data_IF_366851640982
#
_entry.id   IF_366851640982
#
_cell.length_a   1.000
_cell.length_b   1.000
_cell.length_c   1.000
_cell.angle_alpha   90.00
_cell.angle_beta   90.00
_cell.angle_gamma   90.00
#
_symmetry.space_group_name_H-M   'P 1'
#
loop_
_entity.id
_entity.type
_entity.pdbx_description
1 polymer ?
#
# COMPACT_ATOMS: atom_id res chain seq x y z
N UNK A 1 21.73 8.27 -18.00
CA UNK A 1 20.34 7.90 -18.53
C UNK A 1 20.44 6.62 -19.60
N UNK A 2 20.48 5.69 -19.12
CA UNK A 2 20.39 4.68 -20.41
C UNK A 2 18.48 4.47 -20.78
N UNK A 3 18.19 5.07 -21.93
CA UNK A 3 17.49 5.00 -22.92
C UNK A 3 17.03 3.68 -23.00
N UNK A 4 15.67 2.74 -22.32
CA UNK A 4 15.49 1.73 -22.59
C UNK A 4 14.54 1.73 -24.38
N UNK A 5 14.97 0.69 -24.90
CA UNK A 5 14.06 0.37 -26.58
C UNK A 5 13.06 1.54 -26.59
N UNK A 6 12.46 1.46 -25.55
CA UNK A 6 11.16 1.81 -25.38
C UNK A 6 10.62 3.43 -25.40
N UNK A 7 11.95 4.55 -24.48
CA UNK A 7 12.14 5.45 -24.63
C UNK A 7 11.03 5.71 -23.63
N UNK A 8 10.61 5.38 -22.67
CA UNK A 8 10.02 5.19 -21.47
C UNK A 8 10.94 5.35 -20.11
N UNK A 9 11.03 6.41 -19.36
CA UNK A 9 12.22 6.82 -18.05
C UNK A 9 11.21 7.08 -16.74
N UNK A 10 11.95 7.11 -15.76
CA UNK A 10 11.45 7.42 -14.82
C UNK A 10 10.12 8.86 -14.87
N UNK A 11 10.92 9.73 -16.03
CA UNK A 11 9.67 10.65 -16.24
C UNK A 11 8.93 10.96 -17.03
N UNK A 12 8.67 9.75 -17.65
CA UNK A 12 7.56 9.57 -18.47
C UNK A 12 5.73 9.68 -17.45
N UNK A 13 4.80 10.22 -18.38
CA UNK A 13 3.85 10.10 -17.84
C UNK A 13 2.70 8.64 -17.80
N UNK A 14 1.71 8.56 -17.38
CA UNK A 14 1.05 6.90 -17.13
C UNK A 14 0.24 6.78 -18.73
N UNK A 15 0.37 8.15 -19.48
CA UNK A 15 0.05 8.02 -20.87
C UNK A 15 1.06 7.81 -21.37
N UNK A 16 2.11 8.06 -21.39
CA UNK A 16 3.23 7.48 -21.86
C UNK A 16 3.66 5.94 -21.44
N UNK A 17 3.23 5.50 -20.48
CA UNK A 17 3.52 4.03 -19.90
C UNK A 17 2.25 3.30 -20.87
N UNK A 18 0.69 4.18 -20.74
CA UNK A 18 -0.51 3.53 -21.56
C UNK A 18 -0.63 2.95 -22.90
N UNK A 19 0.78 4.05 -23.71
CA UNK A 19 1.27 3.72 -25.45
C UNK A 19 2.53 3.12 -25.25
N UNK A 20 2.84 2.42 -24.81
CA UNK A 20 3.83 1.98 -25.29
C UNK A 20 3.35 0.23 -26.05
N UNK A 21 4.26 0.35 -27.24
CA UNK A 21 4.19 -0.45 -27.76
C UNK A 21 5.26 -1.73 -28.41
N UNK A 22 6.37 -1.80 -26.60
CA UNK A 22 7.36 -2.53 -27.02
C UNK A 22 7.66 -3.73 -26.84
N UNK A 23 5.94 -4.59 -26.40
CA UNK A 23 5.91 -5.58 -26.33
C UNK A 23 5.42 -6.08 -24.75
N UNK A 24 5.64 -5.03 -23.34
CA UNK A 24 5.28 -4.96 -22.35
C UNK A 24 4.12 -4.43 -22.37
N UNK A 25 3.24 -5.17 -20.96
CA UNK A 25 2.09 -4.74 -20.54
C UNK A 25 1.85 -3.07 -20.65
N UNK A 26 0.91 -2.71 -22.05
CA UNK A 26 0.33 -1.28 -21.81
C UNK A 26 0.14 -0.64 -20.80
N UNK A 27 0.37 0.26 -19.94
CA UNK A 27 0.38 1.06 -18.72
C UNK A 27 1.53 0.55 -18.02
N UNK A 28 2.29 -0.51 -18.03
CA UNK A 28 3.52 -0.38 -17.27
C UNK A 28 4.78 0.36 -17.28
N UNK A 29 5.69 0.07 -16.04
CA UNK A 29 6.71 0.43 -15.54
C UNK A 29 7.79 -0.21 -15.72
N UNK A 30 7.39 -1.21 -16.68
CA UNK A 30 8.29 -2.27 -17.05
C UNK A 30 9.83 -1.70 -17.55
N UNK A 31 10.97 -2.30 -17.20
CA UNK A 31 12.34 -1.69 -17.99
C UNK A 31 12.99 -0.59 -17.39
N UNK A 32 11.74 0.08 -16.70
CA UNK A 32 12.40 1.97 -16.39
C UNK A 32 13.25 2.12 -15.02
N UNK A 33 13.13 0.87 -13.75
CA UNK A 33 14.26 0.62 -12.73
C UNK A 33 15.21 0.31 -13.47
N UNK A 34 16.68 0.77 -12.65
CA UNK A 34 17.88 -0.49 -12.67
C UNK A 34 17.83 -1.25 -11.40
N UNK A 35 17.12 -1.14 -10.55
CA UNK A 35 16.85 -2.13 -9.88
C UNK A 35 15.17 -2.28 -9.74
N UNK A 36 14.60 -3.28 -10.09
CA UNK A 36 13.59 -3.41 -10.80
C UNK A 36 13.02 -4.17 -9.26
N UNK A 37 13.84 -4.77 -8.81
CA UNK A 37 13.08 -5.42 -7.22
C UNK A 37 12.70 -4.55 -6.06
N UNK A 38 12.80 -2.79 -6.88
CA UNK A 38 12.31 -2.17 -5.45
C UNK A 38 11.01 -1.67 -6.20
N UNK A 39 10.86 -1.34 -7.34
CA UNK A 39 9.55 -0.94 -7.94
C UNK A 39 9.73 0.47 -8.47
N UNK A 40 8.68 1.06 -7.70
CA UNK A 40 8.58 2.80 -7.23
C UNK A 40 8.91 3.43 -5.84
N UNK A 41 9.82 2.33 -5.19
CA UNK A 41 11.11 2.66 -3.83
C UNK A 41 11.79 3.33 -4.06
N UNK A 42 11.98 2.65 -5.55
CA UNK A 42 13.31 3.66 -5.95
C UNK A 42 12.81 4.98 -6.01
N UNK A 43 12.08 5.52 -5.83
CA UNK A 43 11.80 7.32 -6.22
C UNK A 43 11.95 7.85 -4.89
N UNK A 44 11.82 6.77 -3.72
CA UNK A 44 12.95 7.05 -1.98
C UNK A 44 14.31 7.26 -2.36
N UNK A 45 15.04 7.96 -3.03
CA UNK A 45 16.45 7.77 -3.08
C UNK A 45 16.85 8.85 -1.43
N UNK A 46 18.14 8.90 -1.83
CA UNK A 46 19.18 9.44 -0.85
C UNK A 46 18.79 10.90 -0.60
N UNK A 47 18.24 11.62 -1.51
CA UNK A 47 17.68 13.02 -1.93
C UNK A 47 16.63 12.94 -0.59
N UNK A 48 15.66 12.11 -0.82
CA UNK A 48 14.15 12.13 -0.21
C UNK A 48 14.63 11.86 1.45
N UNK A 49 15.57 10.96 1.45
CA UNK A 49 15.83 10.58 3.08
C UNK A 49 16.35 11.95 3.59
N UNK A 50 17.49 11.98 3.13
CA UNK A 50 17.64 13.66 4.01
C UNK A 50 16.84 14.67 4.28
N UNK A 51 16.02 14.65 2.73
CA UNK A 51 14.64 15.92 3.13
C UNK A 51 13.79 15.17 4.54
N UNK A 52 13.89 14.15 4.34
CA UNK A 52 12.85 13.96 5.28
C UNK A 52 13.17 13.65 6.74
N UNK A 53 14.30 13.59 6.84
CA UNK A 53 15.19 13.71 8.23
C UNK A 53 14.68 15.27 8.53
N UNK A 54 14.75 15.86 7.80
CA UNK A 54 14.62 17.55 8.17
C UNK A 54 13.75 17.86 8.79
N UNK A 55 12.41 17.22 8.43
CA UNK A 55 11.10 17.24 8.82
C UNK A 55 11.54 16.76 10.54
N UNK A 56 12.07 15.81 10.99
CA UNK A 56 12.01 15.96 12.29
C UNK A 56 12.40 16.77 13.47
N UNK A 57 11.49 17.81 14.23
CA UNK A 57 11.40 18.45 14.98
C UNK A 57 10.93 18.27 16.29
N UNK A 58 9.49 18.19 16.34
CA UNK A 58 9.68 17.35 17.94
C UNK A 58 9.29 16.04 18.80
N UNK A 59 10.53 15.27 17.84
CA UNK A 59 11.04 13.89 18.27
C UNK A 59 9.36 12.97 18.96
N UNK A 60 8.35 12.99 18.28
CA UNK A 60 7.43 12.59 18.36
C UNK A 60 6.97 11.33 17.71
N UNK A 61 6.72 10.10 18.00
CA UNK A 61 7.24 9.09 17.15
C UNK A 61 5.50 8.05 17.40
N UNK A 62 5.15 7.38 15.71
CA UNK A 62 4.11 7.02 15.73
C UNK A 62 4.67 5.64 15.11
N UNK A 63 3.83 4.30 15.92
CA UNK A 63 3.58 2.80 15.13
C UNK A 63 2.62 3.12 14.05
N UNK A 64 2.87 2.74 12.82
CA UNK A 64 1.48 2.58 11.74
C UNK A 64 0.86 0.84 11.52
N UNK A 65 1.55 0.07 12.60
CA UNK A 65 1.04 -1.01 12.58
C UNK A 65 -0.35 -1.30 13.34
N UNK A 66 -0.79 -2.02 13.53
CA UNK A 66 -2.29 -2.49 14.24
C UNK A 66 -1.82 -3.61 14.65
N UNK A 67 -2.27 -4.12 15.81
CA UNK A 67 -1.74 -5.04 16.86
C UNK A 67 -1.83 -6.69 15.83
N UNK A 68 -1.20 -8.28 15.66
CA UNK A 68 -1.42 -9.00 15.14
C UNK A 68 -2.36 -9.67 15.58
N UNK A 69 -3.48 -10.11 14.89
CA UNK A 69 -4.69 -10.55 14.85
C UNK A 69 -5.90 -9.25 15.29
N UNK A 70 -5.49 -8.32 14.91
CA UNK A 70 -7.46 -7.03 15.12
C UNK A 70 -8.06 -7.10 14.87
N UNK A 71 -7.82 -7.75 13.77
CA UNK A 71 -8.70 -7.88 12.21
C UNK A 71 -9.24 -9.34 12.61
N UNK A 72 -9.51 -10.17 13.51
CA UNK A 72 -9.96 -11.40 13.72
C UNK A 72 -10.96 -11.19 13.85
N UNK A 73 -12.40 -11.97 13.17
CA UNK A 73 -12.19 -12.55 11.82
C UNK A 73 -12.01 -11.74 10.99
N UNK A 74 -10.59 -12.42 10.05
CA UNK A 74 -10.17 -11.03 9.15
C UNK A 74 -11.33 -11.13 7.50
N UNK A 75 -11.18 -9.98 7.47
CA UNK A 75 -12.18 -9.63 5.74
C UNK A 75 -11.64 -11.08 4.83
N UNK A 76 -10.75 -11.19 4.59
CA UNK A 76 -10.43 -12.40 3.78
C UNK A 76 -11.00 -13.78 4.49
N UNK A 77 -11.44 -14.49 3.59
CA UNK A 77 -11.76 -15.54 4.54
C UNK A 77 -10.79 -16.81 4.76
N UNK A 78 -9.96 -16.73 3.49
CA UNK A 78 -8.93 -17.51 3.70
C UNK A 78 -7.81 -17.65 4.68
N UNK A 79 -7.56 -16.41 5.44
CA UNK A 79 -6.94 -15.70 6.34
C UNK A 79 -7.17 -16.14 8.13
N UNK A 80 -6.17 -15.94 8.85
CA UNK A 80 -6.66 -15.74 10.10
C UNK A 80 -5.79 -15.41 11.04
N UNK A 81 -6.34 -14.93 12.13
CA UNK A 81 -4.87 -14.50 13.01
C UNK A 81 -3.97 -15.55 13.40
N UNK A 82 -2.84 -15.11 13.73
CA UNK A 82 -1.38 -16.01 14.11
C UNK A 82 -2.11 -16.64 15.29
N UNK A 83 -1.75 -18.10 15.81
CA UNK A 83 -2.10 -17.95 17.16
C UNK A 83 -0.39 -17.82 18.03
N UNK A 84 -0.62 -17.18 18.53
CA UNK A 84 0.97 -17.09 19.94
C UNK A 84 0.79 -17.94 20.78
N UNK A 85 2.44 -18.47 21.09
CA UNK A 85 2.41 -19.73 21.92
C UNK A 85 3.54 -19.13 23.00
N UNK A 86 3.81 -18.70 24.33
CA UNK A 86 5.07 -18.78 24.71
C UNK A 86 5.19 -19.84 25.17
N UNK A 87 6.42 -20.24 25.24
CA UNK A 87 7.40 -21.78 25.32
C UNK A 87 8.20 -21.08 26.51
N UNK A 88 8.91 -21.85 27.64
CA UNK A 88 9.99 -22.15 28.36
C UNK A 88 10.77 -23.42 28.67
N UNK A 89 11.97 -23.14 28.65
CA UNK A 89 13.00 -24.27 29.03
C UNK A 89 13.30 -24.44 30.57
N UNK A 90 12.92 -23.20 31.11
CA UNK A 90 12.86 -23.39 32.82
C UNK A 90 12.40 -22.19 33.35
N UNK A 91 12.17 -22.15 34.60
CA UNK A 91 11.25 -20.76 34.91
C UNK A 91 11.63 -19.90 34.96
N UNK A 92 12.57 -19.12 34.68
CA UNK A 92 13.23 -18.14 34.35
C UNK A 92 13.19 -17.72 32.85
N UNK A 93 13.15 -18.37 31.74
CA UNK A 93 13.22 -18.11 30.42
C UNK A 93 11.95 -18.44 29.97
N UNK A 94 11.46 -17.12 28.83
CA UNK A 94 10.34 -16.92 28.16
C UNK A 94 10.97 -16.97 26.50
N UNK A 95 10.38 -17.67 25.54
CA UNK A 95 10.06 -17.44 24.17
C UNK A 95 9.15 -17.57 23.53
N UNK A 96 9.21 -17.41 22.33
CA UNK A 96 7.88 -17.74 21.95
C UNK A 96 7.31 -18.15 20.22
N UNK A 97 6.47 -18.32 19.80
CA UNK A 97 6.02 -18.08 18.23
C UNK A 97 4.90 -18.37 17.92
N UNK A 98 5.27 -17.80 16.49
CA UNK A 98 3.67 -17.36 16.31
C UNK A 98 3.24 -18.80 14.62
N UNK A 99 2.11 -19.53 15.03
CA UNK A 99 1.71 -20.56 14.18
C UNK A 99 0.43 -19.69 13.20
N UNK A 100 0.31 -20.50 11.87
CA UNK A 100 -0.78 -20.00 11.43
C UNK A 100 -0.58 -18.23 10.98
N UNK A 101 0.58 -17.39 10.72
CA UNK A 101 0.77 -16.40 10.50
C UNK A 101 0.68 -16.34 9.10
N UNK A 102 -0.18 -15.18 8.66
CA UNK A 102 -0.27 -14.88 7.28
C UNK A 102 -0.07 -13.41 7.58
N UNK A 103 1.14 -13.34 6.43
CA UNK A 103 1.88 -11.78 6.50
C UNK A 103 0.70 -10.77 5.47
N UNK A 104 -0.42 -11.22 5.78
CA UNK A 104 -1.35 -10.17 4.82
C UNK A 104 -3.00 -10.08 5.60
N UNK A 105 -2.23 -10.41 6.24
CA UNK A 105 -3.77 -10.72 7.63
C UNK A 105 -3.90 -9.29 8.76
N UNK A 106 -3.13 -8.46 8.39
CA UNK A 106 -3.27 -7.27 9.17
C UNK A 106 -2.70 -6.29 8.72
N UNK A 107 -2.21 -5.03 9.17
CA UNK A 107 -1.26 -3.99 8.79
C UNK A 107 0.01 -4.36 7.73
N UNK A 108 -0.29 -4.26 6.69
CA UNK A 108 1.01 -4.89 5.21
C UNK A 108 1.43 -4.12 4.60
N UNK A 109 2.38 -4.58 3.90
CA UNK A 109 2.63 -4.36 2.77
C UNK A 109 3.17 -5.56 1.82
N UNK A 110 2.28 -5.24 1.11
CA UNK A 110 2.25 -6.21 -0.51
C UNK A 110 3.66 -5.47 -1.28
N UNK A 111 4.07 -7.30 -1.54
CA UNK A 111 5.29 -6.99 -2.35
C UNK A 111 4.93 -6.96 -3.61
N UNK A 112 5.98 -7.05 -4.58
CA UNK A 112 6.18 -6.92 -5.95
C UNK A 112 5.10 -8.48 -6.59
N UNK A 113 5.77 -9.80 -5.77
CA UNK A 113 5.02 -10.75 -5.74
C UNK A 113 3.41 -11.50 -5.66
N UNK A 114 3.00 -10.27 -5.26
CA UNK A 114 1.89 -10.56 -4.31
C UNK A 114 0.37 -10.58 -5.47
N UNK A 115 0.56 -9.61 -6.60
CA UNK A 115 -0.06 -10.02 -8.15
C UNK A 115 0.57 -9.87 -9.25
N UNK A 116 0.84 -10.70 -10.08
CA UNK A 116 1.20 -10.89 -11.56
C UNK A 116 0.14 -10.01 -12.93
N UNK A 117 0.72 -9.55 -13.75
CA UNK A 117 -0.49 -8.97 -15.10
C UNK A 117 -0.91 -10.53 -15.84
N UNK A 118 -2.06 -10.56 -15.66
CA UNK A 118 -2.82 -11.82 -16.57
C UNK A 118 -2.02 -11.82 -18.23
N UNK A 119 -1.88 -12.89 -18.84
CA UNK A 119 -0.71 -13.46 -19.61
C UNK A 119 0.62 -12.77 -19.67
N UNK A 120 1.10 -11.54 -18.53
CA UNK A 120 2.16 -11.65 -19.01
C UNK A 120 3.72 -11.54 -17.88
N UNK A 121 2.78 -11.90 -17.10
CA UNK A 121 4.41 -12.10 -15.52
C UNK A 121 4.40 -11.17 -14.40
N UNK A 122 4.99 -11.16 -13.53
CA UNK A 122 5.17 -11.00 -12.28
C UNK A 122 5.77 -9.41 -12.78
N UNK A 123 5.93 -8.42 -11.55
CA UNK A 123 7.07 -7.10 -12.28
C UNK A 123 8.17 -7.36 -12.90
N UNK A 124 8.28 -6.31 -13.87
CA UNK A 124 9.13 -6.75 -14.93
C UNK A 124 9.73 -8.19 -15.45
N UNK A 125 8.65 -8.43 -16.45
CA UNK A 125 8.31 -9.66 -16.94
C UNK A 125 8.54 -10.64 -16.19
N UNK A 126 8.87 -11.21 -15.16
CA UNK A 126 9.29 -12.14 -14.12
C UNK A 126 8.40 -13.15 -14.38
N UNK A 127 9.10 -14.40 -14.23
CA UNK A 127 7.89 -15.69 -14.85
C UNK A 127 7.44 -16.38 -13.41
N UNK A 128 6.43 -16.87 -13.50
CA UNK A 128 5.75 -17.67 -12.19
C UNK A 128 6.93 -18.90 -11.84
N UNK A 129 7.66 -19.06 -12.37
CA UNK A 129 8.69 -19.97 -11.70
C UNK A 129 9.86 -19.77 -10.67
N UNK A 130 9.99 -18.23 -10.91
CA UNK A 130 11.17 -17.47 -10.17
C UNK A 130 10.16 -16.95 -9.14
N UNK A 131 9.19 -17.15 -8.65
CA UNK A 131 7.97 -17.08 -7.80
C UNK A 131 7.47 -17.97 -6.74
N UNK A 132 9.20 -18.34 -6.15
CA UNK A 132 8.55 -19.40 -5.25
C UNK A 132 9.48 -19.40 -3.83
N UNK A 133 8.95 -19.94 -2.78
CA UNK A 133 9.43 -19.91 -1.18
C UNK A 133 11.24 -19.88 -2.02
N UNK A 134 11.85 -18.92 -0.91
CA UNK A 134 13.87 -19.22 -0.79
C UNK A 134 13.64 -18.36 -2.16
N UNK A 135 13.43 -18.59 -3.49
CA UNK A 135 14.10 -17.65 -4.45
C UNK A 135 14.08 -16.17 -4.42
N UNK A 136 15.06 -14.78 -4.32
CA UNK A 136 15.19 -13.84 -4.24
C UNK A 136 14.32 -12.86 -5.26
N UNK A 137 14.38 -13.04 -5.94
CA UNK A 137 13.93 -12.51 -7.20
C UNK A 137 12.23 -11.50 -7.31
N UNK A 138 12.31 -10.27 -6.85
CA UNK A 138 10.74 -9.45 -6.68
C UNK A 138 10.71 -9.57 -4.99
N UNK A 139 11.51 -10.56 -4.09
CA UNK A 139 10.86 -10.70 -2.95
C UNK A 139 11.22 -9.64 -1.63
N UNK A 140 10.30 -9.81 -0.70
CA UNK A 140 10.56 -8.25 0.23
C UNK A 140 12.10 -7.90 1.17
N UNK A 141 12.61 -9.30 0.91
CA UNK A 141 14.36 -8.48 1.36
C UNK A 141 14.75 -7.36 0.69
N UNK A 142 14.64 -7.32 -0.46
CA UNK A 142 14.84 -6.19 -1.41
C UNK A 142 15.18 -5.13 -0.16
N UNK A 143 13.65 -4.89 0.03
CA UNK A 143 13.69 -3.79 0.77
C UNK A 143 13.73 -3.81 2.46
N UNK A 144 13.69 -5.21 2.94
CA UNK A 144 14.18 -5.14 4.31
C UNK A 144 16.08 -4.87 4.50
N UNK A 145 16.95 -5.25 3.37
CA UNK A 145 18.18 -4.86 2.89
C UNK A 145 18.40 -3.44 2.70
N UNK A 146 17.74 -2.86 2.28
CA UNK A 146 17.61 -1.16 1.69
C UNK A 146 16.37 -0.63 2.30
N UNK A 147 16.12 -0.63 3.47
CA UNK A 147 14.37 -0.28 3.50
C UNK A 147 14.52 1.47 3.21
N UNK A 148 12.95 1.02 3.07
CA UNK A 148 12.59 2.46 2.60
C UNK A 148 11.99 3.89 3.80
N UNK A 149 12.72 4.62 3.15
CA UNK A 149 12.64 5.90 4.34
C UNK A 149 12.38 7.10 3.13
N UNK A 150 11.59 7.87 3.79
CA UNK A 150 11.40 9.37 2.97
C UNK A 150 10.44 9.65 3.62
N UNK A 151 10.10 10.89 3.07
CA UNK A 151 8.96 11.41 3.33
C UNK A 151 7.57 10.97 3.19
N UNK A 152 6.50 11.03 4.55
CA UNK A 152 5.58 10.49 4.71
C UNK A 152 4.30 11.87 4.47
N UNK A 153 3.33 11.93 3.58
CA UNK A 153 2.05 13.05 3.44
C UNK A 153 1.08 11.89 3.66
N UNK A 154 0.29 12.42 4.32
CA UNK A 154 -1.21 11.88 4.90
C UNK A 154 -2.02 12.83 4.57
N UNK A 155 -3.12 11.75 3.56
CA UNK A 155 -3.96 12.37 3.03
C UNK A 155 -5.11 12.18 4.17
N UNK A 156 -6.48 13.12 4.77
CA UNK A 156 -7.10 12.52 5.77
C UNK A 156 -8.41 12.48 4.84
N UNK A 157 -8.89 11.68 4.10
CA UNK A 157 -10.17 11.86 3.48
C UNK A 157 -11.59 11.81 4.59
N UNK A 158 -11.19 11.30 5.53
CA UNK A 158 -12.23 11.28 6.32
C UNK A 158 -12.67 12.88 6.85
N UNK A 159 -11.69 13.60 6.87
CA UNK A 159 -12.07 14.80 7.59
C UNK A 159 -12.57 15.56 6.43
N UNK A 160 -11.96 15.65 5.49
CA UNK A 160 -12.27 16.22 3.96
C UNK A 160 -13.88 15.87 3.77
N UNK A 161 -14.04 14.27 3.64
CA UNK A 161 -15.67 14.04 3.29
C UNK A 161 -16.16 14.57 4.30
N UNK A 162 -15.89 14.33 5.89
CA UNK A 162 -16.87 15.23 6.99
C UNK A 162 -17.20 16.50 6.54
N UNK A 163 -15.95 17.32 6.50
CA UNK A 163 -16.45 18.70 6.04
C UNK A 163 -16.74 18.92 5.11
N UNK A 164 -17.24 18.56 4.08
CA UNK A 164 -18.06 18.38 2.90
C UNK A 164 -19.69 18.05 3.01
N UNK A 165 -19.64 17.60 4.53
CA UNK A 165 -21.47 17.27 5.22
C UNK A 165 -21.39 15.85 4.52
N UNK A 166 -20.44 15.01 4.06
CA UNK A 166 -20.73 13.30 3.33
C UNK A 166 -19.74 12.42 4.10
N UNK A 167 -19.83 12.26 5.23
CA UNK A 167 -19.13 11.67 5.84
C UNK A 167 -19.11 10.20 5.22
N UNK A 168 -18.10 9.38 5.84
CA UNK A 168 -17.68 8.20 4.53
C UNK A 168 -18.43 6.74 5.64
N UNK A 169 -19.45 6.00 5.73
CA UNK A 169 -19.97 5.37 5.94
C UNK A 169 -19.54 3.70 5.42
N UNK A 170 -18.85 3.61 6.51
CA UNK A 170 -17.82 2.35 5.68
C UNK A 170 -18.79 0.97 5.75
N UNK A 171 -19.82 0.98 6.34
CA UNK A 171 -20.80 0.04 6.43
C UNK A 171 -21.16 -0.01 4.88
N UNK A 172 -21.73 0.99 4.05
CA UNK A 172 -22.23 0.55 2.61
C UNK A 172 -20.74 0.63 1.67
N UNK A 173 -19.48 1.02 1.90
CA UNK A 173 -18.43 0.72 0.66
C UNK A 173 -18.01 0.92 0.01
N UNK A 174 -18.01 2.68 0.64
CA UNK A 174 -18.33 3.69 -0.65
C UNK A 174 -17.54 3.34 -1.29
N UNK A 175 -17.21 3.56 -2.77
CA UNK A 175 -16.02 4.04 -3.97
C UNK A 175 -15.55 5.31 -3.93
N UNK A 176 -14.01 5.61 -4.07
CA UNK A 176 -13.60 6.75 -3.62
C UNK A 176 -12.82 7.39 -4.91
N UNK A 177 -13.05 8.45 -5.12
CA UNK A 177 -12.54 8.65 -6.56
C UNK A 177 -11.15 9.27 -6.45
N UNK A 178 -10.17 9.37 -7.31
CA UNK A 178 -8.89 9.41 -7.27
C UNK A 178 -8.52 11.45 -7.03
N UNK A 179 -9.46 12.38 -7.38
CA UNK A 179 -9.56 13.46 -6.95
C UNK A 179 -9.83 13.91 -5.88
N UNK A 180 -9.93 12.97 -4.76
CA UNK A 180 -10.14 13.08 -3.27
C UNK A 180 -8.59 13.29 -2.41
N UNK A 181 -8.05 12.52 -3.47
CA UNK A 181 -6.44 12.99 -3.02
C UNK A 181 -5.85 14.02 -3.19
N UNK A 182 -6.11 15.00 -4.31
CA UNK A 182 -5.92 16.51 -4.61
C UNK A 182 -6.45 17.43 -3.75
N UNK A 183 -7.72 16.77 -3.73
CA UNK A 183 -9.11 18.13 -2.73
C UNK A 183 -8.39 17.75 -1.25
N UNK A 184 -7.93 16.98 -0.94
CA UNK A 184 -7.71 16.24 0.74
C UNK A 184 -6.08 17.56 0.92
N UNK A 185 -4.92 17.13 -0.34
CA UNK A 185 -3.77 17.76 -0.14
C UNK A 185 -3.92 19.00 -0.26
N UNK A 186 -4.65 19.84 -1.00
CA UNK A 186 -5.59 21.23 -1.18
C UNK A 186 -6.02 21.92 0.38
N UNK A 187 -6.55 21.08 0.74
CA UNK A 187 -7.52 21.54 2.18
C UNK A 187 -6.54 21.52 3.20
N UNK A 188 -5.67 20.87 2.87
CA UNK A 188 -4.59 20.47 4.49
C UNK A 188 -3.25 21.55 4.08
N UNK A 189 -3.15 22.05 2.73
CA UNK A 189 -2.27 22.85 2.41
C UNK A 189 -0.59 22.34 2.38
N UNK A 190 -0.99 20.92 2.21
CA UNK A 190 0.42 19.43 1.59
C UNK A 190 0.60 19.62 0.08
N UNK A 191 1.53 19.55 -0.71
CA UNK A 191 1.82 19.32 -1.81
C UNK A 191 2.63 17.73 -2.21
N UNK A 192 2.48 17.02 -3.03
CA UNK A 192 2.84 15.64 -2.97
C UNK A 192 3.58 15.71 -4.01
N UNK A 193 4.90 15.38 -3.64
CA UNK A 193 6.40 15.11 -4.38
C UNK A 193 7.05 14.05 -4.67
N UNK A 194 7.98 13.93 -5.49
CA UNK A 194 8.17 12.99 -5.97
C UNK A 194 9.20 11.85 -4.87
N UNK A 195 8.53 10.71 -5.04
CA UNK A 195 9.57 9.87 -3.57
C UNK A 195 8.88 9.59 -2.30
N UNK A 196 7.66 10.34 -2.48
CA UNK A 196 6.99 10.67 -1.17
C UNK A 196 5.92 8.91 -0.97
N UNK A 197 6.11 8.57 0.70
CA UNK A 197 5.03 7.84 1.11
C UNK A 197 3.72 8.31 1.52
N UNK A 198 2.61 8.35 0.32
CA UNK A 198 1.73 8.70 0.53
C UNK A 198 0.80 7.64 1.49
N UNK A 199 -0.11 8.17 2.64
CA UNK A 199 -0.46 8.02 3.77
C UNK A 199 -1.91 7.90 3.35
N UNK A 200 -3.24 7.50 3.47
CA UNK A 200 -4.58 7.83 2.73
C UNK A 200 -5.09 7.35 4.24
N UNK A 201 -5.67 8.29 4.97
CA UNK A 201 -6.75 7.74 5.87
C UNK A 201 -8.10 8.43 5.64
N UNK A 202 -8.91 6.96 5.56
CA UNK A 202 -10.25 6.89 5.47
C UNK A 202 -11.13 7.03 6.71
N UNK A 203 -10.62 6.15 7.32
CA UNK A 203 -11.05 5.75 8.87
C UNK A 203 -11.88 4.89 8.78
N UNK A 204 -11.33 3.58 7.91
CA UNK A 204 -12.05 2.35 7.46
C UNK A 204 -11.41 1.39 8.69
N UNK A 205 -9.97 1.29 9.18
CA UNK A 205 -9.49 0.35 9.90
C UNK A 205 -9.92 0.45 11.15
N UNK A 206 -10.02 1.68 11.50
CA UNK A 206 -10.38 2.04 12.57
C UNK A 206 -12.16 1.78 12.92
N UNK A 207 -12.96 2.40 11.84
CA UNK A 207 -14.31 1.72 12.16
C UNK A 207 -14.40 0.06 12.17
N UNK A 208 -13.95 -0.81 11.12
CA UNK A 208 -13.98 -2.08 11.15
C UNK A 208 -13.55 -2.44 12.94
N UNK A 209 -12.97 -1.95 13.82
CA UNK A 209 -11.94 -2.57 14.56
C UNK A 209 -13.50 -2.23 16.13
N UNK A 210 -13.76 -0.83 16.00
CA UNK A 210 -14.91 -0.37 16.32
C UNK A 210 -16.05 -0.98 16.07
N UNK A 211 -16.52 -1.58 15.33
CA UNK A 211 -17.88 -2.11 14.59
C UNK A 211 -18.33 -3.29 15.59
N UNK A 212 -19.73 -3.29 15.53
CA UNK A 212 -20.56 -4.45 15.87
C UNK A 212 -19.72 -5.71 15.32
N UNK A 213 -20.17 -6.72 15.96
CA UNK A 213 -20.02 -8.15 15.45
C UNK A 213 -20.62 -8.28 13.82
N UNK A 214 -22.23 -8.08 14.07
CA UNK A 214 -22.99 -8.18 13.15
C UNK A 214 -22.78 -7.09 11.90
N UNK A 215 -21.71 -5.84 12.02
CA UNK A 215 -21.93 -5.22 10.98
C UNK A 215 -20.40 -5.80 10.23
N UNK A 216 -19.61 -6.38 10.96
CA UNK A 216 -18.10 -7.34 10.94
C UNK A 216 -18.56 -8.36 9.69
N UNK A 217 -19.54 -8.72 10.57
CA UNK A 217 -20.25 -9.99 9.26
C UNK A 217 -20.47 -9.96 8.64
N UNK A 218 -21.27 -8.87 8.24
CA UNK A 218 -21.88 -7.91 7.20
C UNK A 218 -21.00 -7.72 5.84
N UNK A 219 -20.43 -6.58 6.32
CA UNK A 219 -19.30 -6.69 5.50
C UNK A 219 -18.55 -7.56 4.64
N UNK A 220 -18.39 -8.72 5.73
CA UNK A 220 -17.42 -9.98 5.31
C UNK A 220 -18.06 -10.89 4.32
N UNK A 221 -19.41 -11.07 4.50
CA UNK A 221 -20.36 -12.23 3.97
C UNK A 221 -20.57 -11.17 2.57
N UNK A 222 -20.56 -9.73 2.50
CA UNK A 222 -20.91 -9.18 1.37
C UNK A 222 -19.57 -8.98 0.34
N UNK A 223 -18.36 -9.09 1.02
CA UNK A 223 -17.01 -8.64 0.63
C UNK A 223 -17.01 -6.91 0.24
N UNK A 224 -17.43 -6.29 1.28
CA UNK A 224 -17.33 -4.92 1.58
C UNK A 224 -16.31 -4.06 1.85
N UNK A 225 -15.85 -3.21 1.41
CA UNK A 225 -15.16 -2.31 2.02
C UNK A 225 -14.70 -0.61 1.42
N UNK A 226 -14.67 0.03 2.14
CA UNK A 226 -14.49 1.34 1.37
C UNK A 226 -13.06 1.14 0.13
N UNK A 227 -12.91 2.07 -0.84
CA UNK A 227 -11.09 1.76 -0.98
C UNK A 227 -11.78 3.00 -2.27
N UNK A 228 -10.98 3.11 -3.28
CA UNK A 228 -11.07 3.89 -4.59
C UNK A 228 -11.64 2.98 -5.51
N UNK A 229 -12.25 3.40 -6.20
CA UNK A 229 -12.83 2.86 -7.51
C UNK A 229 -11.83 2.53 -8.76
N UNK A 230 -11.99 1.14 -8.92
CA UNK A 230 -10.98 0.55 -9.91
C UNK A 230 -11.29 2.12 -11.11
N UNK A 231 -10.20 2.64 -11.56
CA UNK A 231 -9.99 3.65 -12.60
C UNK A 231 -8.67 4.25 -12.94
N UNK A 232 -8.20 4.48 -14.19
CA UNK A 232 -7.00 4.57 -14.38
C UNK A 232 -6.37 5.94 -13.86
N UNK A 233 -7.19 6.88 -13.36
CA UNK A 233 -7.24 7.98 -12.96
C UNK A 233 -6.02 7.79 -11.28
N UNK A 234 -6.32 6.73 -10.44
CA UNK A 234 -5.45 6.51 -9.27
C UNK A 234 -4.02 6.12 -10.28
N UNK A 235 -4.01 4.94 -10.68
CA UNK A 235 -2.98 4.76 -11.73
C UNK A 235 -1.95 5.88 -12.40
N UNK A 236 -2.74 6.44 -13.00
CA UNK A 236 -2.14 7.97 -13.32
C UNK A 236 -1.65 9.05 -12.27
N UNK A 237 -2.76 9.04 -11.54
CA UNK A 237 -2.09 10.00 -9.74
C UNK A 237 -0.78 9.47 -9.43
N UNK A 238 -0.55 7.92 -9.42
CA UNK A 238 0.37 7.38 -8.47
C UNK A 238 1.51 7.45 -9.00
N UNK A 239 1.72 7.43 -10.58
CA UNK A 239 3.20 7.26 -11.15
C UNK A 239 3.26 8.73 -11.96
N UNK A 240 2.89 9.71 -12.18
CA UNK A 240 3.34 11.02 -12.35
C UNK A 240 3.43 11.76 -11.08
N UNK A 241 2.41 11.18 -9.84
CA UNK A 241 3.64 12.17 -8.83
C UNK A 241 4.69 11.21 -8.46
N UNK A 242 5.05 10.07 -8.95
CA UNK A 242 6.35 9.46 -8.80
C UNK A 242 6.14 8.73 -7.19
N UNK A 243 5.37 8.27 -6.55
CA UNK A 243 5.05 8.31 -5.21
C UNK A 243 5.72 6.30 -5.28
N UNK A 244 6.62 6.43 -3.90
CA UNK A 244 7.43 5.80 -4.05
C UNK A 244 7.03 4.25 -3.01
N UNK A 245 5.74 4.40 -2.32
CA UNK A 245 4.49 4.06 -1.38
C UNK A 245 3.27 4.34 -1.33
N UNK A 246 2.67 3.53 -1.64
CA UNK A 246 1.34 4.06 -1.46
C UNK A 246 -0.04 3.33 -0.23
N UNK A 247 0.35 3.42 0.72
CA UNK A 247 -0.17 3.07 2.20
C UNK A 247 -2.05 3.80 1.97
N UNK A 248 -2.66 2.91 2.85
CA UNK A 248 -4.20 2.75 3.28
C UNK A 248 -4.39 1.91 4.69
N UNK A 249 -5.14 2.98 5.23
CA UNK A 249 -6.23 2.10 6.48
C UNK A 249 -7.20 1.56 5.82
N UNK A 250 -7.22 1.12 4.53
CA UNK A 250 -8.22 0.03 3.66
C UNK A 250 -7.90 -1.01 3.82
N UNK A 251 -8.67 -1.99 3.59
CA UNK A 251 -8.73 -3.45 3.94
C UNK A 251 -8.02 -3.62 2.58
N UNK A 252 -7.97 -3.24 1.01
CA UNK A 252 -7.86 -3.74 -0.42
C UNK A 252 -7.06 -2.48 -1.20
N UNK A 253 -6.92 -1.24 -0.55
CA UNK A 253 -6.71 -0.05 -1.24
C UNK A 253 -8.05 0.23 -2.08
N UNK A 254 -8.45 -0.61 -2.89
CA UNK A 254 -9.44 -0.54 -3.85
C UNK A 254 -11.02 -1.14 -3.13
N UNK A 255 -12.17 -0.52 -3.73
CA UNK A 255 -13.04 -0.61 -3.15
C UNK A 255 -13.77 -2.64 -3.56
N UNK A 256 -14.67 -2.91 -2.79
CA UNK A 256 -15.15 -4.29 -2.64
C UNK A 256 -16.35 -3.70 -2.34
N UNK A 257 -17.11 -4.74 -3.71
CA UNK A 257 -16.78 -5.86 -4.63
C UNK A 257 -16.59 -4.85 -5.62
N UNK A 258 -15.53 -5.36 -6.70
CA UNK A 258 -15.18 -4.33 -8.01
C UNK A 258 -16.76 -4.07 -8.64
N UNK A 259 -16.13 -2.77 -8.89
CA UNK A 259 -17.03 -1.72 -9.44
C UNK A 259 -17.69 -2.51 -11.28
N UNK A 260 -19.22 -2.60 -11.08
CA UNK A 260 -19.58 -3.48 -12.63
C UNK A 260 -18.74 -2.08 -14.01
N UNK A 261 -18.47 -1.15 -13.92
CA UNK A 261 -17.93 -0.45 -14.50
C UNK A 261 -16.06 0.26 -14.65
N UNK A 262 -15.68 -1.33 -13.94
CA UNK A 262 -14.24 -1.74 -14.18
C UNK A 262 -13.63 -1.55 -15.18
N UNK A 263 -12.36 -0.69 -15.73
CA UNK A 263 -11.93 -0.91 -17.20
C UNK A 263 -11.51 -2.19 -17.53
N UNK A 264 -11.02 -2.72 -15.91
CA UNK A 264 -9.59 -3.30 -15.74
C UNK A 264 -10.30 -4.75 -16.22
N UNK A 265 -11.60 -5.23 -16.49
CA UNK A 265 -12.41 -6.71 -16.44
C UNK A 265 -12.08 -7.49 -17.35
N UNK A 266 -11.35 -6.76 -18.67
CA UNK A 266 -10.97 -7.71 -19.76
C UNK A 266 -9.76 -7.71 -19.77
N UNK A 267 -8.91 -7.25 -18.65
CA UNK A 267 -7.41 -7.08 -18.61
C UNK A 267 -6.99 -7.76 -17.09
N UNK A 268 -8.02 -8.41 -16.34
CA UNK A 268 -7.76 -8.68 -14.82
C UNK A 268 -8.92 -9.71 -14.95
N UNK A 269 -8.89 -10.64 -15.87
CA UNK A 269 -10.39 -11.79 -15.60
C UNK A 269 -10.04 -12.38 -14.15
N UNK A 270 -9.23 -12.68 -14.16
CA UNK A 270 -8.68 -13.53 -12.66
C UNK A 270 -9.12 -12.63 -11.25
N UNK A 271 -9.19 -11.78 -11.18
CA UNK A 271 -9.54 -10.57 -10.15
C UNK A 271 -10.86 -9.91 -10.25
N UNK A 272 -11.34 -10.26 -11.51
CA UNK A 272 -12.94 -9.93 -12.24
C UNK A 272 -12.97 -7.90 -12.33
N UNK A 273 -11.65 -8.07 -12.54
CA UNK A 273 -11.18 -6.17 -12.68
C UNK A 273 -10.87 -5.62 -11.67
N UNK A 274 -10.45 -6.52 -10.55
CA UNK A 274 -9.28 -5.33 -9.76
C UNK A 274 -8.02 -4.62 -10.01
N UNK A 275 -7.93 -3.72 -9.63
CA UNK A 275 -6.52 -2.57 -9.92
C UNK A 275 -5.36 -3.38 -9.62
N UNK A 276 -5.64 -4.09 -8.40
CA UNK A 276 -4.39 -5.01 -7.72
C UNK A 276 -3.02 -5.06 -8.88
N UNK A 277 -3.34 -5.82 -10.27
CA UNK A 277 -2.13 -6.05 -10.88
C UNK A 277 -1.51 -4.92 -11.65
N UNK A 278 -2.33 -3.33 -11.69
CA UNK A 278 -2.31 -2.57 -12.17
C UNK A 278 -0.82 -1.60 -11.42
N UNK A 279 -1.28 -1.69 -10.15
CA UNK A 279 -0.06 -1.05 -9.22
C UNK A 279 0.66 -1.75 -8.76
N UNK A 280 0.52 -2.80 -8.63
CA UNK A 280 1.83 -3.96 -8.13
C UNK A 280 2.30 -4.27 -9.20
N UNK A 281 2.00 -5.43 -10.20
CA UNK A 281 2.86 -6.06 -10.92
C UNK A 281 2.73 -5.07 -12.89
N UNK A 282 2.36 -4.14 -12.50
CA UNK A 282 2.49 -3.19 -14.18
C UNK A 282 3.54 -2.04 -13.50
N UNK A 283 2.57 -1.22 -12.71
CA UNK A 283 3.62 0.01 -12.07
C UNK A 283 4.98 -0.50 -11.19
N UNK A 284 4.96 -1.56 -10.76
CA UNK A 284 5.69 -1.50 -9.04
C UNK A 284 5.42 -0.92 -8.03
N UNK A 285 4.05 -0.76 -7.50
CA UNK A 285 4.09 0.03 -6.93
C UNK A 285 4.10 -0.72 -4.89
N UNK A 286 4.61 -0.78 -4.01
CA UNK A 286 4.50 -1.04 -2.86
C UNK A 286 3.19 -0.65 -2.19
N UNK A 287 2.22 -1.80 -2.26
CA UNK A 287 1.08 -1.27 -1.65
C UNK A 287 0.96 -1.46 -0.04
N UNK A 288 0.37 -0.49 0.89
CA UNK A 288 0.21 -0.50 2.57
C UNK A 288 -1.71 -0.74 2.39
N UNK A 289 -1.76 -1.68 3.46
CA UNK A 289 -3.16 -2.26 3.22
C UNK A 289 -3.08 -2.28 5.11
N UNK A 290 -4.40 -1.56 5.21
CA UNK A 290 -4.90 -1.80 7.15
C UNK A 290 -3.89 -0.87 7.82
N UNK A 291 -2.90 0.07 7.67
CA UNK A 291 -2.25 0.79 8.58
C UNK A 291 -2.71 1.31 9.27
N UNK A 292 -2.44 1.63 10.50
CA UNK A 292 -2.83 2.73 11.80
C UNK A 292 -2.39 3.94 11.78
N UNK A 293 -3.37 5.11 11.32
CA UNK A 293 -3.09 6.01 10.66
C UNK A 293 -3.43 7.32 11.72
N UNK A 294 -4.56 6.58 12.82
CA UNK A 294 -5.28 7.50 13.65
C UNK A 294 -4.75 8.45 14.48
N UNK A 295 -4.06 8.07 15.06
CA UNK A 295 -3.19 8.49 16.21
C UNK A 295 -2.22 10.03 15.01
N UNK A 296 -1.59 9.85 13.74
CA UNK A 296 -0.83 10.19 13.21
C UNK A 296 -1.95 11.08 12.54
N UNK A 297 -3.05 11.00 12.29
CA UNK A 297 -4.03 11.96 11.58
C UNK A 297 -4.47 12.94 12.83
N UNK A 298 -4.68 12.47 14.16
CA UNK A 298 -4.98 13.60 15.23
C UNK A 298 -4.14 14.36 15.71
N UNK A 299 -3.27 14.05 15.62
CA UNK A 299 -1.39 15.16 15.50
C UNK A 299 -1.21 15.84 14.52
N UNK A 300 -2.04 15.61 13.08
CA UNK A 300 -2.09 16.51 12.18
C UNK A 300 -3.14 17.23 12.53
N UNK A 301 -4.50 16.86 12.60
CA UNK A 301 -5.09 17.63 12.86
C UNK A 301 -5.27 19.11 13.76
N UNK A 302 -4.29 18.61 14.90
CA UNK A 302 -4.00 19.61 16.23
C UNK A 302 -2.89 20.51 15.93
N UNK A 303 -2.38 19.98 15.05
CA UNK A 303 -0.84 21.21 14.89
C UNK A 303 -0.39 21.23 13.44
N UNK A 304 -1.55 21.06 12.80
CA UNK A 304 -1.42 21.29 11.16
C UNK A 304 -0.10 21.02 9.84
N UNK A 305 0.32 20.05 10.81
CA UNK A 305 1.43 19.03 10.43
C UNK A 305 1.01 17.93 9.43
N UNK A 306 1.44 17.42 7.95
CA UNK A 306 0.76 16.57 7.25
C UNK A 306 1.59 15.94 6.91
N UNK A 307 2.67 16.26 6.93
CA UNK A 307 4.30 15.52 6.74
C UNK A 307 4.96 15.13 7.44
N UNK A 308 5.60 13.59 7.74
CA UNK A 308 6.54 12.93 8.79
C UNK A 308 7.91 12.65 7.98
N UNK A 309 8.70 12.07 8.35
CA UNK A 309 9.49 11.47 8.07
C UNK A 309 8.81 9.54 8.30
N UNK A 310 9.33 8.54 7.45
CA UNK A 310 8.60 7.83 7.06
C UNK A 310 9.49 6.19 7.13
N UNK A 311 10.03 5.46 8.20
CA UNK A 311 10.74 4.10 7.60
C UNK A 311 9.74 3.30 7.57
N UNK A 312 10.32 2.17 6.86
CA UNK A 312 9.20 1.17 6.43
C UNK A 312 10.31 -0.11 6.52
N UNK A 313 10.37 -0.78 7.43
CA UNK A 313 11.44 -2.06 7.26
C UNK A 313 10.75 -3.59 7.08
N UNK A 314 10.17 -4.32 6.23
CA UNK A 314 9.92 -5.50 6.31
C UNK A 314 10.46 -6.54 7.33
N UNK A 315 9.48 -7.80 7.05
CA UNK A 315 11.28 -8.71 7.53
C UNK A 315 11.79 -9.43 6.25
N UNK A 316 12.58 -9.55 7.02
CA UNK A 316 13.98 -9.83 5.99
C UNK A 316 13.54 -11.47 5.33
N UNK A 317 12.31 -11.80 4.85
CA UNK A 317 12.14 -13.04 4.30
C UNK A 317 12.53 -12.86 2.99
N UNK A 318 13.75 -14.10 2.53
CA UNK A 318 13.81 -14.67 1.62
C UNK A 318 12.87 -15.11 0.65
N UNK A 319 12.36 -14.28 -0.38
CA UNK A 319 11.36 -14.54 -1.23
C UNK A 319 9.86 -14.82 -0.55
N UNK A 320 9.70 -13.43 0.08
CA UNK A 320 8.51 -13.15 1.00
C UNK A 320 7.63 -12.54 -0.10
N UNK A 321 6.46 -12.87 -0.47
CA UNK A 321 5.02 -11.88 -0.78
C UNK A 321 4.81 -10.42 -0.82
N UNK A 322 5.13 -10.42 0.75
CA UNK A 322 4.53 -9.06 1.01
C UNK A 322 5.30 -9.27 2.80
N UNK A 323 5.05 -8.32 3.73
CA UNK A 323 5.24 -8.11 4.97
C UNK A 323 4.48 -7.59 6.01
N UNK A 324 4.35 -7.67 7.49
CA UNK A 324 3.65 -6.68 7.95
C UNK A 324 4.33 -5.17 8.05
N UNK A 325 3.79 -4.19 7.77
CA UNK A 325 4.40 -2.46 7.15
C UNK A 325 5.87 -2.54 8.10
N UNK A 326 5.78 -2.66 9.72
CA UNK A 326 6.62 -2.52 10.40
C UNK A 326 7.12 -0.70 10.16
N UNK A 327 6.29 0.32 10.07
CA UNK A 327 6.39 1.27 9.73
C UNK A 327 6.59 2.64 10.99
N UNK A 328 6.78 3.13 10.57
CA UNK A 328 6.86 4.25 12.14
C UNK A 328 7.01 5.58 11.27
N UNK A 329 6.28 6.65 11.64
CA UNK A 329 6.22 7.95 11.21
C UNK A 329 6.92 8.89 12.52
N UNK A 330 7.69 9.85 12.61
CA UNK A 330 8.44 10.57 13.22
C UNK A 330 8.59 11.87 12.79
N UNK A 331 7.85 12.83 13.80
CA UNK A 331 7.68 14.30 13.56
C UNK A 331 8.48 15.01 14.27
#
# INVERSE_FOLDING_TARGET
MTTTASGIHPGSTYRDLASRHDGAPPGSSWGVFSEPDRGTANFAGPRQVREAAGLVRRGVVFGLDHALGAFDPPMSRSRSAPRHTIVSAHAQSRDDLLDGFFLQASSHLDGLRHRRVSGYGFYDGVPDDAVVEGEPRLGIQAWAEHPIVGRGVVLDLEGLFEADGAPLHHLDGPALDAAALDRAAARQGVTVEEGDIVLVHTGWARWFLDASAADRTAVREGRRSTGFAQHHDLLSWVWNHRIAVFGTDTFAVEVLPVAPTSPFRDTAPEDAGMMHQELIAKLGVPLGELWNLTALVEDSRTHGQWDAMVTIKPLAIVGGVGSPCNATAVR
#
